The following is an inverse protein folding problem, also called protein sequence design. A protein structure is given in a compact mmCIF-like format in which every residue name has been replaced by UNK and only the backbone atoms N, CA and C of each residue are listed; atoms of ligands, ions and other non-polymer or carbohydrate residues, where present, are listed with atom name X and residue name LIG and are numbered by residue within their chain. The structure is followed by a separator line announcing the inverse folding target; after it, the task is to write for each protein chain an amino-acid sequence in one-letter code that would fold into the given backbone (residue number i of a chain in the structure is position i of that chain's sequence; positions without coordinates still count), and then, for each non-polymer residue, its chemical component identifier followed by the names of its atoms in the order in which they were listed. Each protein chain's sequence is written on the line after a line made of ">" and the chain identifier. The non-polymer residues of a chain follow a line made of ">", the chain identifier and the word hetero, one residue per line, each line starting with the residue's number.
data_IF_099572786263
#
_entry.id   IF_099572786263
#
_cell.length_a   1.000
_cell.length_b   1.000
_cell.length_c   1.000
_cell.angle_alpha   90.00
_cell.angle_beta   90.00
_cell.angle_gamma   90.00
#
_symmetry.space_group_name_H-M   'P 1'
#
loop_
_entity.id
_entity.type
_entity.pdbx_description
1 polymer ?
#
# COMPACT_ATOMS: atom_id res chain seq x y z
N UNK A 1 0.42 -6.17 18.63
CA UNK A 1 1.73 -5.88 17.43
C UNK A 1 2.00 -7.45 16.81
N UNK A 2 2.25 -8.30 17.37
CA UNK A 2 2.88 -9.66 17.10
C UNK A 2 2.33 -10.05 15.33
N UNK A 3 1.32 -9.81 15.56
CA UNK A 3 0.21 -10.20 14.56
C UNK A 3 0.26 -9.15 13.60
N UNK A 4 0.80 -8.15 13.47
CA UNK A 4 0.86 -6.57 12.59
C UNK A 4 1.80 -7.37 11.78
N UNK A 5 3.14 -7.24 12.61
CA UNK A 5 4.45 -7.40 11.69
C UNK A 5 4.65 -7.82 10.96
N UNK A 6 4.29 -9.23 10.76
CA UNK A 6 4.59 -9.81 9.37
C UNK A 6 3.86 -9.43 7.71
N UNK A 7 2.39 -8.85 8.20
CA UNK A 7 1.36 -8.06 7.74
C UNK A 7 2.19 -6.88 7.46
N UNK A 8 2.71 -5.86 7.87
CA UNK A 8 3.16 -4.61 7.45
C UNK A 8 4.56 -5.09 6.55
N UNK A 9 5.34 -6.02 6.82
CA UNK A 9 6.44 -5.97 5.99
C UNK A 9 5.58 -6.71 4.47
N UNK A 10 4.46 -7.45 4.49
CA UNK A 10 3.73 -7.81 2.97
C UNK A 10 3.27 -6.79 2.58
N UNK A 11 2.91 -6.09 2.92
CA UNK A 11 2.02 -4.94 2.55
C UNK A 11 2.97 -3.33 1.97
N UNK A 12 3.98 -3.37 2.97
CA UNK A 12 5.27 -2.34 2.45
C UNK A 12 5.31 -2.88 0.82
N UNK A 13 6.08 -4.34 1.14
CA UNK A 13 6.25 -5.13 -0.49
C UNK A 13 5.46 -4.80 -1.54
N UNK A 14 4.48 -4.91 -1.38
CA UNK A 14 3.30 -4.44 -2.09
C UNK A 14 3.28 -2.83 -2.65
N UNK A 15 3.02 -2.56 -2.03
CA UNK A 15 2.74 -0.95 -1.82
C UNK A 15 3.46 -0.31 -2.40
N UNK A 16 5.13 -0.12 -1.92
CA UNK A 16 6.23 0.81 -2.86
C UNK A 16 6.52 0.33 -3.73
N UNK A 17 6.83 -0.67 -4.75
CA UNK A 17 7.19 -0.99 -6.23
C UNK A 17 5.56 -0.71 -6.87
N UNK A 18 4.49 -1.13 -6.43
CA UNK A 18 3.03 -0.61 -7.17
C UNK A 18 2.93 1.25 -7.49
N UNK A 19 3.71 1.64 -6.51
CA UNK A 19 3.20 3.07 -6.24
C UNK A 19 4.64 3.94 -7.09
N UNK A 20 5.58 3.27 -7.16
CA UNK A 20 6.78 3.77 -7.95
C UNK A 20 6.69 3.53 -9.42
N UNK A 21 5.46 2.60 -9.81
CA UNK A 21 4.88 2.28 -11.10
C UNK A 21 4.22 3.56 -11.52
N UNK A 22 4.53 4.21 -12.78
CA UNK A 22 3.52 4.95 -13.56
C UNK A 22 1.96 4.33 -13.70
N UNK A 23 1.33 5.20 -13.45
CA UNK A 23 -0.08 4.95 -13.27
C UNK A 23 -0.83 3.73 -12.52
N UNK A 24 0.09 3.25 -11.02
CA UNK A 24 0.00 2.14 -10.34
C UNK A 24 -0.57 3.04 -9.21
N UNK A 25 -1.89 3.00 -9.05
CA UNK A 25 -3.20 4.26 -7.79
C UNK A 25 -2.80 2.99 -6.77
N UNK A 26 -2.81 3.56 -5.87
CA UNK A 26 -2.70 3.09 -3.98
C UNK A 26 -3.63 2.32 -3.95
N UNK A 27 -4.99 2.33 -4.75
CA UNK A 27 -5.61 1.41 -4.03
C UNK A 27 -5.50 -0.04 -5.05
N UNK A 28 -5.15 -0.44 -5.65
CA UNK A 28 -4.29 -1.89 -6.38
C UNK A 28 -3.81 -2.23 -5.30
N UNK A 29 -2.19 -1.82 -4.37
CA UNK A 29 -1.74 -2.61 -3.77
C UNK A 29 -2.58 -2.78 -2.56
N UNK A 30 -3.56 -1.85 -1.97
CA UNK A 30 -4.50 -1.95 -0.71
C UNK A 30 -5.46 -2.94 -1.08
N UNK A 31 -6.06 -3.22 -1.86
CA UNK A 31 -7.05 -4.37 -1.91
C UNK A 31 -6.26 -5.48 -2.49
N UNK A 32 -4.95 -5.76 -3.04
CA UNK A 32 -4.07 -7.17 -3.15
C UNK A 32 -3.85 -7.22 -1.67
N UNK A 33 -3.06 -6.37 -1.12
CA UNK A 33 -2.93 -6.44 0.09
C UNK A 33 -4.13 -7.17 0.80
N UNK A 34 -5.26 -6.79 0.54
CA UNK A 34 -6.51 -7.13 1.68
C UNK A 34 -6.71 -9.05 1.68
N UNK A 35 -6.80 -8.69 0.11
CA UNK A 35 -6.89 -10.44 -0.44
C UNK A 35 -5.76 -11.12 -0.21
N UNK A 36 -4.68 -11.16 -0.15
CA UNK A 36 -3.71 -11.94 0.38
C UNK A 36 -3.59 -11.93 1.92
N UNK A 37 -3.62 -11.15 2.82
CA UNK A 37 -3.91 -11.35 4.04
C UNK A 37 -5.33 -11.93 4.27
N UNK A 38 -6.19 -11.94 3.61
CA UNK A 38 -7.24 -12.89 3.90
C UNK A 38 -7.16 -14.10 3.78
N UNK A 39 -6.05 -14.16 2.82
CA UNK A 39 -5.57 -15.53 2.06
C UNK A 39 -4.64 -16.25 3.24
N UNK A 40 -3.65 -15.50 3.59
CA UNK A 40 -2.36 -15.97 4.40
C UNK A 40 -3.18 -16.18 5.75
N UNK A 41 -3.81 -15.59 6.40
CA UNK A 41 -4.48 -15.86 7.61
C UNK A 41 -5.03 -16.77 8.04
N UNK A 42 -4.72 -17.23 9.65
CA UNK A 42 -5.39 -18.51 10.46
C UNK A 42 -6.43 -18.02 10.68
N UNK A 43 -6.64 -17.03 10.80
CA UNK A 43 -8.07 -16.08 11.29
C UNK A 43 -9.11 -15.58 10.22
N UNK A 44 -9.05 -16.68 9.60
CA UNK A 44 -10.00 -15.99 8.01
C UNK A 44 -11.56 -15.48 8.52
N UNK A 45 -11.82 -16.30 9.84
CA UNK A 45 -13.38 -15.84 10.02
C UNK A 45 -13.47 -14.50 10.83
N UNK A 46 -12.64 -14.14 11.17
CA UNK A 46 -12.69 -12.77 11.64
C UNK A 46 -12.73 -11.51 10.46
N UNK A 47 -12.04 -11.90 9.47
CA UNK A 47 -12.28 -10.74 8.19
C UNK A 47 -14.08 -10.65 8.03
N UNK A 48 -14.23 -9.77 8.11
CA UNK A 48 -15.45 -9.00 7.68
C UNK A 48 -16.40 -9.33 8.89
N UNK A 49 -16.23 -9.44 9.77
CA UNK A 49 -17.31 -10.15 10.87
C UNK A 49 -16.98 -9.02 11.81
N UNK A 50 -15.93 -9.21 13.04
CA UNK A 50 -15.35 -8.46 14.22
C UNK A 50 -13.91 -7.57 13.87
N UNK A 51 -13.58 -8.01 12.57
CA UNK A 51 -11.94 -7.63 12.25
C UNK A 51 -11.21 -8.14 12.35
N UNK A 52 -10.04 -8.25 10.88
CA UNK A 52 -8.77 -9.29 11.39
C UNK A 52 -7.90 -8.25 11.32
N UNK A 53 -7.01 -8.22 12.56
CA UNK A 53 -5.66 -7.05 12.08
C UNK A 53 -4.75 -6.98 11.43
N UNK A 54 -5.04 -8.42 11.02
CA UNK A 54 -4.42 -8.54 8.97
C UNK A 54 -4.44 -7.92 8.32
N UNK A 55 -6.09 -7.76 8.12
CA UNK A 55 -7.03 -7.02 7.19
C UNK A 55 -7.36 -5.81 7.18
N UNK A 56 -6.37 -5.13 8.05
CA UNK A 56 -6.28 -3.85 8.21
C UNK A 56 -4.54 -3.36 8.15
N UNK A 57 -3.95 -4.19 9.59
CA UNK A 57 -2.35 -4.04 9.08
C UNK A 57 -1.32 -4.02 7.46
N UNK A 58 -1.89 -5.06 6.73
CA UNK A 58 -1.51 -5.24 5.86
C UNK A 58 -2.01 -4.60 4.70
N UNK A 59 -2.79 -3.99 4.28
CA UNK A 59 -3.88 -2.81 3.53
C UNK A 59 -3.24 -1.46 4.13
N UNK A 60 -3.21 -1.02 5.01
CA UNK A 60 -2.60 -0.02 5.38
C UNK A 60 -0.91 0.36 5.23
N UNK A 61 -0.27 -0.69 5.72
CA UNK A 61 0.97 -0.29 5.24
C UNK A 61 0.91 -0.10 3.50
N UNK A 62 0.69 -1.00 2.54
CA UNK A 62 0.64 -0.62 1.62
C UNK A 62 0.36 0.01 1.09
N UNK A 63 -1.06 0.90 1.74
CA UNK A 63 -1.16 1.93 1.29
C UNK A 63 -0.28 3.41 1.56
N UNK A 64 0.44 3.30 2.61
CA UNK A 64 1.51 4.60 2.82
C UNK A 64 2.36 4.27 2.27
N UNK A 65 3.11 2.45 1.98
CA UNK A 65 4.26 2.67 1.14
C UNK A 65 3.95 2.86 -0.36
N UNK A 66 3.06 2.65 -1.10
CA UNK A 66 2.53 3.54 -2.29
C UNK A 66 2.40 5.06 -2.16
N UNK A 67 1.96 5.32 -1.54
CA UNK A 67 2.70 7.12 -1.09
C UNK A 67 3.79 6.90 -1.06
N UNK A 68 4.66 6.49 -0.68
CA UNK A 68 6.15 6.84 -0.63
C UNK A 68 6.78 6.55 -2.03
N UNK A 69 6.52 5.34 -2.16
CA UNK A 69 6.95 5.19 -3.77
C UNK A 69 6.93 6.28 -4.81
N UNK A 70 5.52 6.74 -4.63
CA UNK A 70 5.47 7.25 -6.01
C UNK A 70 5.91 8.53 -5.62
N UNK A 71 6.64 8.84 -4.83
CA UNK A 71 7.84 10.06 -4.77
C UNK A 71 9.08 9.94 -5.28
N UNK A 72 9.51 8.41 -5.88
CA UNK A 72 10.25 8.20 -6.05
C UNK A 72 10.92 8.52 -7.50
N UNK A 73 10.05 8.16 -8.76
CA UNK A 73 10.27 9.19 -9.98
C UNK A 73 9.76 10.84 -10.04
N UNK A 74 8.69 10.66 -9.15
CA UNK A 74 8.48 12.15 -9.13
C UNK A 74 10.02 13.22 -8.51
N UNK A 75 10.73 12.58 -7.70
CA UNK A 75 11.38 13.47 -7.29
C UNK A 75 13.12 13.00 -8.10
N UNK A 76 13.26 12.02 -9.05
CA UNK A 76 14.31 11.17 -9.38
C UNK A 76 13.78 11.78 -10.86
N UNK A 77 13.00 11.62 -11.46
CA UNK A 77 12.91 12.01 -13.22
C UNK A 77 12.30 12.96 -12.94
N UNK A 78 11.62 13.79 -12.34
CA UNK A 78 10.46 15.19 -12.43
C UNK A 78 9.56 14.68 -13.07
N UNK A 79 8.92 13.13 -13.14
CA UNK A 79 7.59 13.04 -13.91
C UNK A 79 6.23 12.32 -12.69
N UNK A 80 5.58 13.22 -12.37
CA UNK A 80 4.73 12.85 -11.51
C UNK A 80 3.84 11.80 -12.41
N UNK A 81 3.50 10.38 -11.23
CA UNK A 81 2.69 9.41 -11.23
C UNK A 81 1.34 9.29 -10.57
N UNK A 82 0.95 10.37 -10.07
CA UNK A 82 -0.02 10.89 -9.51
C UNK A 82 -0.53 12.27 -10.02
N UNK A 83 -1.71 12.44 -9.88
CA UNK A 83 -2.56 13.96 -9.55
C UNK A 83 -1.62 14.48 -8.58
N UNK A 84 -1.92 14.48 -7.24
CA UNK A 84 -1.57 14.76 -5.96
C UNK A 84 0.54 14.96 -6.18
N UNK A 85 1.20 14.39 -6.72
CA UNK A 85 2.35 14.07 -7.52
C UNK A 85 2.72 15.52 -8.42
N UNK A 86 1.62 15.69 -9.19
CA UNK A 86 2.12 16.98 -9.98
C UNK A 86 1.87 18.50 -9.31
N UNK A 87 0.95 18.35 -8.07
CA UNK A 87 0.64 19.27 -7.95
C UNK A 87 1.33 19.68 -6.95
N UNK A 88 2.11 18.39 -6.04
CA UNK A 88 3.89 18.84 -5.45
C UNK A 88 4.75 19.54 -5.97
N UNK A 89 4.72 18.92 -7.49
CA UNK A 89 6.10 19.33 -8.08
C UNK A 89 5.56 20.85 -8.67
N UNK A 90 4.93 21.37 -9.10
CA UNK A 90 3.66 22.68 -9.45
C UNK A 90 4.01 23.57 -8.39
N UNK A 91 3.99 23.34 -7.01
CA UNK A 91 3.94 23.86 -6.17
C UNK A 91 5.33 24.07 -5.07
N UNK A 92 6.41 23.64 -6.07
CA UNK A 92 8.15 23.91 -5.58
C UNK A 92 8.39 25.03 -6.39
#
# INVERSE_FOLDING_TARGET
>A
WARSWKAWLRGALLGFPIGALPAGGAEIPTFLSYAIEKKLSKHKEEFGTVGAIEGVAGPEAANNASAAGVLVPMLTLGLPTSATAAIMLSAF
#
